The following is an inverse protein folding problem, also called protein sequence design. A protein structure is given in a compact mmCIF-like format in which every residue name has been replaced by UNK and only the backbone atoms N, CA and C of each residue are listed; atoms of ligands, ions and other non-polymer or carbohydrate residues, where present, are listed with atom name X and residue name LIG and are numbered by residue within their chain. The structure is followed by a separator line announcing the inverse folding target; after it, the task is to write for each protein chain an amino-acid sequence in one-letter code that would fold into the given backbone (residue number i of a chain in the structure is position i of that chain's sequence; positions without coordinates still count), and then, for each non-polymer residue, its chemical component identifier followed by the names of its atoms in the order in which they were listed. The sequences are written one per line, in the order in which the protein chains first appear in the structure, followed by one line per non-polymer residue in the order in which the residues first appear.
data_IF_158584917046
#
_entry.id   IF_158584917046
#
_cell.length_a   1.000
_cell.length_b   1.000
_cell.length_c   1.000
_cell.angle_alpha   90.00
_cell.angle_beta   90.00
_cell.angle_gamma   90.00
#
_symmetry.space_group_name_H-M   'P 1'
#
loop_
_entity.id
_entity.type
_entity.pdbx_description
1 polymer ?
#
# COMPACT_ATOMS: atom_id res chain seq x y z
N UNK A 1 -20.13 -28.31 13.49
CA UNK A 1 -18.70 -28.96 13.63
C UNK A 1 -17.41 -28.67 12.59
N UNK A 2 -18.32 -29.26 11.00
CA UNK A 2 -17.07 -29.08 10.26
C UNK A 2 -16.57 -27.76 9.34
N UNK A 3 -17.58 -26.74 9.87
CA UNK A 3 -17.47 -25.58 9.11
C UNK A 3 -15.87 -24.71 10.44
N UNK A 4 -16.25 -24.58 11.42
CA UNK A 4 -15.55 -24.37 12.59
C UNK A 4 -14.06 -24.87 12.33
N UNK A 5 -13.50 -26.14 12.23
CA UNK A 5 -12.93 -26.78 11.89
C UNK A 5 -12.10 -26.38 10.62
N UNK A 6 -12.85 -25.84 9.49
CA UNK A 6 -12.16 -25.57 8.26
C UNK A 6 -11.19 -23.88 8.16
N UNK A 7 -12.42 -23.58 9.09
CA UNK A 7 -12.01 -21.51 9.75
C UNK A 7 -10.66 -21.77 10.36
N UNK A 8 -10.72 -22.67 11.47
CA UNK A 8 -9.21 -22.40 12.13
C UNK A 8 -8.12 -23.02 11.20
N UNK A 9 -8.61 -24.05 10.04
CA UNK A 9 -7.13 -24.55 9.18
C UNK A 9 -7.30 -23.47 7.90
N UNK A 10 -7.91 -21.99 7.95
CA UNK A 10 -7.76 -21.06 6.85
C UNK A 10 -7.14 -19.90 7.77
N UNK A 11 -7.60 -19.85 9.04
CA UNK A 11 -6.87 -18.63 9.71
C UNK A 11 -5.17 -19.11 10.11
N UNK A 12 -4.78 -20.73 10.37
CA UNK A 12 -3.68 -21.00 10.77
C UNK A 12 -2.91 -20.96 9.35
N UNK A 13 -3.58 -21.30 7.79
CA UNK A 13 -2.40 -20.97 6.75
C UNK A 13 -2.77 -19.38 6.48
N UNK A 14 -3.31 -18.69 6.74
CA UNK A 14 -3.16 -16.92 6.24
C UNK A 14 -1.85 -16.17 6.99
N UNK A 15 -1.81 -17.31 9.04
CA UNK A 15 -0.97 -16.72 9.61
C UNK A 15 0.31 -17.24 9.10
N UNK A 16 0.41 -18.46 8.56
CA UNK A 16 1.66 -18.98 8.25
C UNK A 16 2.71 -17.99 6.79
N UNK A 17 1.48 -17.94 6.12
CA UNK A 17 1.68 -17.07 4.29
C UNK A 17 1.90 -15.68 5.04
N UNK A 18 1.53 -15.11 5.94
CA UNK A 18 1.68 -14.14 6.52
C UNK A 18 3.19 -13.65 6.76
N UNK A 19 3.32 -15.21 8.01
CA UNK A 19 4.88 -14.97 8.69
C UNK A 19 6.24 -15.20 7.50
N UNK A 20 5.72 -15.74 6.53
CA UNK A 20 6.52 -15.86 5.11
C UNK A 20 6.70 -14.76 4.61
N UNK A 21 5.98 -14.22 4.56
CA UNK A 21 6.16 -12.98 3.57
C UNK A 21 7.11 -11.86 4.31
N UNK A 22 6.85 -11.59 5.82
CA UNK A 22 7.34 -10.81 6.52
C UNK A 22 8.88 -11.27 6.31
N UNK A 23 9.50 -12.81 6.43
CA UNK A 23 10.36 -12.71 6.47
C UNK A 23 11.31 -12.64 5.06
N UNK A 24 10.55 -12.76 3.85
CA UNK A 24 10.96 -12.43 2.89
C UNK A 24 10.94 -11.58 2.24
N UNK A 25 9.91 -10.31 2.99
CA UNK A 25 10.36 -9.02 2.64
C UNK A 25 11.69 -8.43 3.94
N UNK A 26 11.92 -9.34 4.90
CA UNK A 26 13.00 -8.79 5.30
C UNK A 26 14.26 -9.34 4.87
N UNK A 27 14.20 -10.19 4.00
CA UNK A 27 15.18 -10.56 3.23
C UNK A 27 15.60 -10.00 2.41
N UNK A 28 14.80 -9.25 1.71
CA UNK A 28 14.80 -8.31 0.33
C UNK A 28 15.36 -6.92 0.74
N UNK A 29 14.85 -6.43 2.32
CA UNK A 29 15.86 -5.31 2.79
C UNK A 29 16.96 -5.27 2.52
N UNK A 30 17.44 -6.38 2.71
CA UNK A 30 18.76 -6.69 3.34
C UNK A 30 19.58 -6.84 2.02
N UNK A 31 18.91 -7.05 0.79
CA UNK A 31 19.78 -7.57 -0.34
C UNK A 31 20.30 -5.91 -1.06
N UNK A 32 20.97 -5.59 -1.90
CA UNK A 32 21.90 -4.56 -1.74
C UNK A 32 20.97 -4.38 -3.83
N UNK A 33 20.69 -5.48 -4.31
CA UNK A 33 20.42 -5.48 -5.07
C UNK A 33 18.78 -4.78 -5.49
N UNK A 34 18.00 -5.42 -4.09
CA UNK A 34 16.52 -4.92 -4.48
C UNK A 34 16.71 -3.23 -3.83
N UNK A 35 17.29 -3.01 -3.10
CA UNK A 35 17.75 -1.48 -2.27
C UNK A 35 18.12 -0.79 -3.32
N UNK A 36 19.09 -1.16 -4.16
CA UNK A 36 19.48 -0.30 -5.61
C UNK A 36 18.63 -0.49 -7.12
N UNK A 37 16.85 -1.70 -6.33
CA UNK A 37 16.13 -1.04 -7.93
C UNK A 37 16.88 -2.16 -8.93
N UNK A 38 17.79 -3.04 -8.76
CA UNK A 38 19.02 -3.52 -9.72
C UNK A 38 18.00 -4.78 -9.65
N UNK A 39 18.14 -5.52 -10.83
CA UNK A 39 18.08 -7.08 -11.07
C UNK A 39 16.41 -7.44 -11.30
N UNK A 40 15.72 -6.82 -11.80
CA UNK A 40 14.46 -7.21 -12.66
C UNK A 40 14.45 -6.18 -13.81
N UNK A 41 15.18 -6.53 -14.85
CA UNK A 41 15.54 -6.24 -16.04
C UNK A 41 15.33 -4.31 -15.71
N UNK A 42 14.60 -3.91 -17.04
CA UNK A 42 14.30 -2.30 -17.23
C UNK A 42 12.90 -2.10 -16.53
N UNK A 43 11.77 -3.29 -15.57
CA UNK A 43 11.44 -2.64 -14.96
C UNK A 43 11.48 -2.12 -13.45
N UNK A 44 10.35 -1.36 -13.94
CA UNK A 44 10.28 -0.45 -12.09
C UNK A 44 9.80 -1.03 -10.87
N UNK A 45 10.87 -0.69 -9.54
CA UNK A 45 10.92 -1.74 -8.37
C UNK A 45 9.39 -1.24 -7.79
N UNK A 46 8.52 -1.89 -8.37
CA UNK A 46 7.22 -1.90 -7.16
C UNK A 46 6.64 -3.44 -7.25
N UNK A 47 6.31 -3.63 -5.69
CA UNK A 47 6.36 -4.80 -4.92
C UNK A 47 4.80 -4.81 -4.47
N UNK A 48 4.95 -6.13 -4.14
CA UNK A 48 3.38 -6.09 -3.30
C UNK A 48 3.34 -7.19 -2.11
N UNK A 49 3.23 -6.70 -1.34
CA UNK A 49 2.61 -7.31 0.35
C UNK A 49 1.58 -7.88 0.13
N UNK A 50 0.75 -8.74 -0.42
CA UNK A 50 -0.72 -9.24 0.24
C UNK A 50 -0.94 -10.03 1.10
N UNK A 51 -1.49 -9.87 1.46
CA UNK A 51 -1.86 -10.74 3.07
C UNK A 51 -3.74 -10.49 3.01
N UNK A 52 -3.97 -11.72 3.95
CA UNK A 52 -5.65 -11.77 4.33
C UNK A 52 -5.94 -10.80 5.24
N UNK A 53 -7.00 -9.69 4.28
CA UNK A 53 -7.45 -9.08 5.84
C UNK A 53 -7.90 -9.25 7.02
N UNK A 54 -7.79 -10.32 7.21
CA UNK A 54 -8.18 -10.41 8.32
C UNK A 54 -7.07 -9.88 9.68
N UNK A 55 -5.39 -10.34 8.63
CA UNK A 55 -4.44 -9.71 9.38
C UNK A 55 -4.13 -8.40 9.35
N UNK A 56 -5.10 -7.30 9.38
CA UNK A 56 -4.62 -5.84 8.90
C UNK A 56 -4.01 -5.60 10.45
N UNK A 57 -4.57 -5.19 11.40
CA UNK A 57 -3.79 -5.48 12.35
C UNK A 57 -2.29 -5.95 12.69
N UNK A 58 -2.38 -7.23 12.52
CA UNK A 58 -0.52 -7.53 12.01
C UNK A 58 0.40 -7.31 11.40
N UNK A 59 -0.34 -6.48 10.10
CA UNK A 59 0.38 -5.48 9.00
C UNK A 59 0.80 -4.24 9.36
N UNK A 60 -0.01 -4.14 10.16
CA UNK A 60 0.24 -2.42 10.30
C UNK A 60 1.04 -2.60 11.24
N UNK A 61 1.03 -3.43 12.52
CA UNK A 61 2.20 -4.31 13.83
C UNK A 61 3.84 -3.85 13.31
N UNK A 62 3.27 -4.79 11.94
CA UNK A 62 4.80 -5.64 11.18
C UNK A 62 5.35 -4.02 10.51
N UNK A 63 4.68 -3.43 9.66
CA UNK A 63 5.19 -2.37 9.08
C UNK A 63 5.69 -1.35 9.85
N UNK A 64 4.70 -0.62 10.91
CA UNK A 64 5.65 0.06 12.03
C UNK A 64 6.81 -0.21 12.92
N UNK A 65 6.68 -1.40 13.09
CA UNK A 65 8.08 -2.22 13.52
C UNK A 65 9.06 -1.98 12.52
N UNK A 66 8.99 -2.31 11.22
CA UNK A 66 10.16 -2.21 10.35
C UNK A 66 10.73 -0.98 10.23
N UNK A 67 9.66 0.74 10.03
CA UNK A 67 10.06 1.97 10.15
C UNK A 67 10.85 1.82 11.30
N UNK A 68 10.56 1.95 12.33
CA UNK A 68 10.88 1.96 13.95
C UNK A 68 12.17 1.52 13.81
N UNK A 69 12.33 0.42 13.33
CA UNK A 69 13.70 -0.98 13.38
C UNK A 69 14.71 -0.23 12.31
N UNK A 70 14.26 0.88 11.01
CA UNK A 70 14.94 1.24 10.41
C UNK A 70 15.61 2.58 10.80
N UNK A 71 15.00 3.22 11.72
CA UNK A 71 15.17 4.65 12.48
C UNK A 71 16.24 4.64 13.33
N UNK A 72 17.03 3.27 13.71
CA UNK A 72 17.80 2.88 14.79
C UNK A 72 19.28 3.45 13.76
N UNK A 73 19.43 3.24 12.46
CA UNK A 73 20.57 3.67 11.84
C UNK A 73 21.19 2.78 11.31
N UNK A 74 21.44 1.27 11.78
CA UNK A 74 22.39 0.05 11.84
C UNK A 74 21.65 -0.65 11.22
N UNK A 75 20.59 -0.02 10.09
CA UNK A 75 20.44 -1.10 8.81
C UNK A 75 21.20 -0.52 7.31
N UNK A 76 20.95 -1.09 6.46
CA UNK A 76 21.13 -0.86 5.19
C UNK A 76 20.08 -0.13 4.60
N UNK A 77 18.53 -0.13 5.32
CA UNK A 77 17.62 0.64 4.23
C UNK A 77 16.93 0.94 5.55
N UNK A 78 16.28 2.34 4.81
CA UNK A 78 14.90 3.44 5.79
C UNK A 78 14.24 3.06 4.98
N UNK A 79 13.25 2.68 5.88
CA UNK A 79 11.30 2.62 5.43
C UNK A 79 10.89 4.15 5.84
N UNK A 80 10.42 4.20 4.34
CA UNK A 80 9.29 5.69 4.31
C UNK A 80 8.22 5.48 4.54
N UNK A 81 7.57 5.48 5.47
CA UNK A 81 5.50 4.93 5.41
C UNK A 81 5.35 6.21 4.44
N UNK A 82 4.06 5.81 3.78
CA UNK A 82 3.00 6.80 3.70
C UNK A 82 1.63 5.48 4.01
N UNK A 83 0.46 6.25 4.46
CA UNK A 83 -0.95 5.40 4.77
C UNK A 83 -1.39 6.39 3.98
N UNK A 84 -1.94 5.50 2.91
CA UNK A 84 -2.75 6.17 2.04
C UNK A 84 -4.45 7.02 2.28
N UNK A 85 -4.83 6.33 3.23
CA UNK A 85 -6.10 7.28 3.89
C UNK A 85 -5.41 8.29 4.67
N UNK A 86 -4.52 8.58 5.22
CA UNK A 86 -3.27 9.73 5.94
C UNK A 86 -3.11 10.75 5.11
N UNK A 87 -2.68 10.42 3.72
CA UNK A 87 -2.98 11.29 2.95
C UNK A 87 -3.72 11.91 2.19
N UNK A 88 -5.17 11.08 1.97
CA UNK A 88 -6.27 11.46 1.61
C UNK A 88 -7.06 12.14 2.91
N UNK A 89 -6.43 12.60 3.61
CA UNK A 89 -6.76 13.71 4.90
C UNK A 89 -6.36 14.86 4.55
N UNK A 90 -4.88 14.37 4.49
CA UNK A 90 -3.71 15.73 4.35
C UNK A 90 -4.13 16.46 2.96
N UNK A 91 -5.01 16.13 1.84
CA UNK A 91 -5.25 16.16 0.73
C UNK A 91 -6.40 17.34 1.23
N UNK A 92 -7.21 16.77 1.72
CA UNK A 92 -8.86 17.36 2.11
C UNK A 92 -7.89 18.52 2.85
N UNK A 93 -7.07 18.52 3.88
CA UNK A 93 -6.97 19.37 5.07
C UNK A 93 -6.44 20.52 3.82
N UNK A 94 -5.24 20.47 3.56
CA UNK A 94 -4.65 21.57 2.39
C UNK A 94 -5.47 22.13 1.73
N UNK A 95 -6.82 21.27 1.29
CA UNK A 95 -7.69 22.36 0.38
C UNK A 95 -8.54 22.71 1.11
N UNK A 96 -8.85 22.87 2.37
CA UNK A 96 -9.50 23.36 3.44
C UNK A 96 -10.79 22.77 3.10
N UNK A 97 -11.10 21.57 3.23
CA UNK A 97 -12.67 21.08 2.52
C UNK A 97 -12.61 19.75 3.96
N UNK A 98 -11.77 19.56 4.88
CA UNK A 98 -12.15 17.99 5.05
C UNK A 98 -12.97 18.31 6.73
N UNK A 99 -13.71 19.62 7.33
CA UNK A 99 -14.36 20.05 8.00
C UNK A 99 -15.43 20.07 7.61
N UNK A 100 -15.53 20.00 6.08
CA UNK A 100 -16.96 20.07 5.27
C UNK A 100 -17.50 19.06 4.98
N UNK A 101 -17.00 18.01 5.11
CA UNK A 101 -17.04 16.69 4.39
C UNK A 101 -18.52 16.05 5.09
N UNK A 102 -18.60 16.46 6.25
CA UNK A 102 -19.50 15.95 6.82
C UNK A 102 -20.80 16.54 6.72
N UNK A 103 -20.99 17.56 6.76
CA UNK A 103 -22.08 18.47 6.56
C UNK A 103 -22.23 18.70 5.21
N UNK A 104 -21.68 18.18 4.15
CA UNK A 104 -22.02 18.28 2.50
C UNK A 104 -22.32 17.03 2.29
N UNK A 105 -22.33 15.76 2.53
CA UNK A 105 -22.09 14.34 3.15
C UNK A 105 -23.62 14.31 3.58
N UNK A 106 -23.85 14.62 4.46
CA UNK A 106 -25.21 15.06 5.21
C UNK A 106 -26.34 15.98 4.49
N UNK A 107 -26.26 16.48 3.80
CA UNK A 107 -26.76 17.56 2.56
C UNK A 107 -26.79 16.95 1.53
N UNK A 108 -26.29 16.14 0.72
CA UNK A 108 -26.54 15.75 -0.77
C UNK A 108 -25.96 14.60 -0.93
N UNK A 109 -25.96 13.61 0.48
CA UNK A 109 -25.84 12.25 0.11
C UNK A 109 -24.71 11.88 -0.03
N UNK A 110 -24.04 10.48 0.36
CA UNK A 110 -22.61 10.12 0.11
C UNK A 110 -21.80 9.87 -1.12
N UNK A 111 -22.76 9.51 -2.19
CA UNK A 111 -22.86 9.31 -3.79
C UNK A 111 -22.46 10.38 -4.45
N UNK A 112 -22.91 11.92 -3.93
CA UNK A 112 -22.50 13.01 -4.31
C UNK A 112 -21.62 13.14 -3.27
N UNK A 113 -21.16 13.57 -2.12
CA UNK A 113 -19.81 13.85 -1.66
C UNK A 113 -18.50 12.49 -2.22
N UNK A 114 -18.81 11.61 -2.94
CA UNK A 114 -18.05 10.93 -3.40
C UNK A 114 -17.39 11.42 -4.54
N UNK A 115 -18.50 11.68 -5.52
CA UNK A 115 -17.78 11.93 -6.78
C UNK A 115 -17.27 13.45 -6.72
N UNK A 116 -17.64 14.80 -5.52
CA UNK A 116 -16.86 15.63 -5.33
C UNK A 116 -15.52 15.20 -4.63
N UNK A 117 -15.22 14.04 -4.00
CA UNK A 117 -13.80 14.37 -3.14
C UNK A 117 -12.81 13.38 -4.69
N UNK A 118 -13.52 12.46 -5.73
CA UNK A 118 -12.89 12.03 -6.47
C UNK A 118 -12.20 13.12 -7.50
N UNK A 119 -12.46 14.22 -7.61
CA UNK A 119 -12.74 15.03 -8.92
C UNK A 119 -10.97 16.05 -8.01
N UNK A 120 -10.76 16.52 -6.63
CA UNK A 120 -10.36 17.03 -5.77
C UNK A 120 -8.77 15.69 -5.68
N UNK A 121 -9.12 14.65 -4.74
CA UNK A 121 -8.21 13.60 -4.94
C UNK A 121 -8.01 12.79 -5.87
N UNK A 122 -7.59 13.16 -6.51
CA UNK A 122 -6.97 12.29 -8.00
C UNK A 122 -5.97 12.01 -7.98
N UNK A 123 -5.80 10.51 -8.51
CA UNK A 123 -4.10 10.10 -8.38
C UNK A 123 -2.86 10.33 -8.41
N UNK A 124 -3.16 11.97 -9.16
CA UNK A 124 -1.56 12.56 -9.56
C UNK A 124 -1.67 13.64 -8.57
N UNK A 125 -2.33 14.03 -7.51
CA UNK A 125 -2.93 14.79 -6.13
C UNK A 125 -2.59 13.47 -5.25
N UNK A 126 -2.54 11.87 -5.04
CA UNK A 126 -1.81 11.68 -4.15
C UNK A 126 -0.64 11.31 -4.84
N UNK A 127 -0.03 10.80 -5.49
CA UNK A 127 1.35 10.35 -5.81
C UNK A 127 2.14 12.32 -5.64
N UNK A 128 1.78 13.31 -5.50
CA UNK A 128 2.37 14.71 -5.20
C UNK A 128 1.60 14.69 -3.57
N UNK A 129 1.53 14.32 -3.17
CA UNK A 129 1.20 14.38 -1.70
C UNK A 129 2.26 13.32 -1.23
N UNK A 130 2.12 11.93 -1.86
CA UNK A 130 3.09 11.03 -1.15
C UNK A 130 4.86 11.42 -1.55
N UNK A 131 4.97 12.28 -2.38
CA UNK A 131 6.18 12.21 -3.26
C UNK A 131 7.31 13.42 -1.96
N UNK A 132 8.46 13.13 -2.06
CA UNK A 132 9.53 13.54 -1.01
C UNK A 132 10.85 13.38 -1.90
N UNK A 133 11.75 14.95 -1.14
CA UNK A 133 13.12 14.85 -1.81
C UNK A 133 13.86 15.33 -1.20
N UNK A 134 15.54 14.97 -1.18
CA UNK A 134 15.40 14.02 -1.95
C UNK A 134 15.41 12.79 -1.47
N UNK A 135 15.70 11.91 -2.27
CA UNK A 135 15.74 10.06 -2.02
C UNK A 135 17.22 9.62 -1.42
N UNK A 136 17.26 8.89 -0.33
CA UNK A 136 18.60 8.74 -0.05
C UNK A 136 18.54 7.06 -0.43
N UNK A 137 20.13 6.81 -0.26
CA UNK A 137 20.44 5.43 -1.26
C UNK A 137 20.03 4.50 0.26
N UNK A 138 19.34 3.33 -0.26
CA UNK A 138 18.39 2.21 0.94
C UNK A 138 17.51 2.92 1.02
N UNK A 139 16.61 3.79 0.39
CA UNK A 139 15.14 4.18 0.91
C UNK A 139 14.30 3.74 0.69
N UNK A 140 13.35 2.78 1.48
CA UNK A 140 12.25 1.95 0.69
C UNK A 140 10.90 2.54 0.58
N UNK A 141 9.76 3.07 -0.50
CA UNK A 141 8.57 4.08 -0.02
C UNK A 141 7.71 2.57 0.20
N UNK A 142 7.21 2.86 1.49
CA UNK A 142 6.20 1.75 2.17
C UNK A 142 4.46 2.31 1.90
N UNK A 143 3.84 1.94 0.91
CA UNK A 143 2.42 2.52 0.95
C UNK A 143 1.54 1.46 1.75
N UNK A 144 0.77 1.94 2.81
CA UNK A 144 -0.20 1.10 3.60
C UNK A 144 -1.32 2.02 3.42
N UNK A 145 -2.36 1.32 4.27
CA UNK A 145 -3.98 1.99 4.07
C UNK A 145 -4.77 1.80 2.61
N UNK A 146 -4.23 0.68 1.96
CA UNK A 146 -5.01 0.46 0.34
C UNK A 146 -6.66 0.75 0.58
N UNK A 147 -6.90 -0.91 2.09
CA UNK A 147 -8.40 -1.11 1.86
C UNK A 147 -8.91 0.40 3.02
N UNK A 148 -8.20 0.93 3.15
CA UNK A 148 -8.90 2.72 3.97
C UNK A 148 -9.43 3.49 3.13
N UNK A 149 -8.27 3.37 1.98
CA UNK A 149 -8.58 4.36 1.27
C UNK A 149 -10.02 4.34 0.36
N UNK A 150 -9.93 2.98 0.05
CA UNK A 150 -10.88 2.90 -1.23
C UNK A 150 -12.43 3.25 -0.34
N UNK A 151 -13.16 3.85 -1.65
CA UNK A 151 -12.94 3.40 -3.05
C UNK A 151 -12.92 4.98 -3.63
N UNK A 152 -12.27 5.72 -2.48
CA UNK A 152 -11.30 6.80 -3.21
C UNK A 152 -10.47 7.13 -3.88
N UNK A 153 -9.87 5.71 -3.73
CA UNK A 153 -8.16 5.90 -4.76
C UNK A 153 -8.23 3.83 -5.08
N UNK A 154 -7.80 3.72 -6.56
CA UNK A 154 -7.49 2.75 -7.13
C UNK A 154 -5.87 2.61 -6.97
N UNK A 155 -5.13 1.60 -6.14
CA UNK A 155 -4.10 1.71 -6.63
C UNK A 155 -3.15 1.60 -7.62
N UNK A 156 -4.14 0.55 -9.02
CA UNK A 156 -3.63 0.77 -9.89
C UNK A 156 -2.89 2.03 -10.53
N UNK A 157 -4.36 2.79 -10.31
CA UNK A 157 -4.02 4.67 -10.57
C UNK A 157 -3.04 5.28 -10.26
N UNK A 158 -2.88 5.24 -8.78
CA UNK A 158 -1.90 5.73 -8.61
C UNK A 158 -0.29 4.88 -8.83
N UNK A 159 -0.13 3.62 -8.87
CA UNK A 159 1.33 3.43 -9.88
C UNK A 159 1.97 3.82 -11.20
N UNK A 160 0.52 4.13 -12.01
CA UNK A 160 0.80 4.69 -13.02
C UNK A 160 1.22 6.05 -12.76
N UNK A 161 1.38 6.79 -11.82
CA UNK A 161 1.51 7.96 -11.79
C UNK A 161 2.79 8.09 -10.21
N UNK A 162 2.76 7.50 -9.66
CA UNK A 162 4.04 6.99 -8.76
C UNK A 162 4.94 6.75 -10.22
N UNK A 163 5.08 5.91 -10.53
CA UNK A 163 6.33 5.49 -11.41
C UNK A 163 7.51 6.52 -12.08
N UNK A 164 7.54 8.04 -12.27
CA UNK A 164 7.94 8.89 -12.72
C UNK A 164 8.63 9.32 -11.86
N UNK A 165 7.98 9.63 -10.47
CA UNK A 165 8.46 9.92 -9.37
C UNK A 165 9.56 9.22 -8.45
N UNK A 166 9.39 7.37 -8.43
CA UNK A 166 9.89 6.29 -7.66
C UNK A 166 10.47 5.63 -8.41
N UNK A 167 11.30 6.17 -9.50
CA UNK A 167 12.11 4.81 -10.41
C UNK A 167 13.52 4.78 -9.60
N UNK A 168 13.93 5.01 -8.46
CA UNK A 168 15.07 4.99 -8.21
C UNK A 168 15.40 4.33 -7.22
N UNK A 169 13.99 3.95 -6.30
CA UNK A 169 13.90 3.04 -4.83
C UNK A 169 12.58 2.24 -4.93
N UNK A 170 12.73 1.60 -4.35
CA UNK A 170 11.46 0.26 -4.48
C UNK A 170 10.53 0.48 -3.43
N UNK A 171 9.20 0.56 -4.27
CA UNK A 171 8.23 0.76 -3.73
C UNK A 171 7.23 -0.16 -2.97
N UNK A 172 7.12 -0.44 -2.14
CA UNK A 172 6.55 -1.68 -1.50
C UNK A 172 4.65 -1.58 -1.29
N UNK A 173 4.19 -2.24 -1.38
CA UNK A 173 2.46 -1.85 -1.10
C UNK A 173 1.69 -3.05 -0.53
N UNK A 174 1.49 -2.75 0.73
CA UNK A 174 1.17 -3.60 1.81
C UNK A 174 -0.47 -3.57 1.35
N UNK A 175 -0.76 -4.94 0.46
CA UNK A 175 -2.48 -5.30 -0.03
C UNK A 175 -3.34 -6.25 0.82
N UNK A 176 -3.75 -5.60 1.42
CA UNK A 176 -5.06 -6.54 1.85
C UNK A 176 -6.13 -7.12 1.06
N UNK A 177 -5.42 -8.17 0.43
CA UNK A 177 -5.81 -9.26 -0.62
C UNK A 177 -5.07 -9.62 -1.30
N UNK A 178 -5.23 -10.65 -2.04
CA UNK A 178 -4.74 -11.10 -3.09
C UNK A 178 -3.95 -10.44 -4.87
N UNK A 179 -2.82 -11.11 -5.21
CA UNK A 179 -2.79 -10.49 -6.36
C UNK A 179 -2.16 -11.96 -7.09
N UNK A 180 -2.77 -12.00 -8.18
CA UNK A 180 -3.04 -13.18 -9.34
C UNK A 180 -1.73 -13.33 -10.61
N UNK A 181 -1.21 -12.59 -10.11
CA UNK A 181 0.03 -12.30 -11.01
C UNK A 181 -0.17 -11.57 -12.22
N UNK A 182 -1.43 -11.16 -12.28
CA UNK A 182 -2.15 -10.31 -13.64
C UNK A 182 -3.36 -9.13 -13.18
N UNK A 183 -3.75 -9.81 -11.94
CA UNK A 183 -5.08 -8.76 -11.35
C UNK A 183 -4.74 -8.51 -9.85
N UNK A 184 -5.23 -7.59 -9.01
CA UNK A 184 -5.72 -7.47 -7.55
C UNK A 184 -6.98 -7.71 -7.42
N UNK A 185 -7.68 -8.51 -6.05
CA UNK A 185 -8.42 -8.57 -5.67
C UNK A 185 -8.83 -8.18 -4.05
N UNK A 186 -8.91 -6.96 -4.22
CA UNK A 186 -9.20 -6.12 -2.76
C UNK A 186 -9.98 -7.17 -1.69
N UNK A 187 -10.05 -6.85 -0.32
CA UNK A 187 -10.61 -8.08 0.75
C UNK A 187 -10.45 -9.50 -0.19
N UNK A 188 -10.35 -9.65 -1.10
CA UNK A 188 -10.75 -11.52 -1.27
C UNK A 188 -11.65 -10.81 -2.52
N UNK A 189 -12.34 -10.16 -2.99
CA UNK A 189 -13.81 -9.80 -2.79
C UNK A 189 -14.08 -8.91 -4.27
N UNK A 190 -13.45 -7.92 -4.24
CA UNK A 190 -13.33 -6.84 -5.01
C UNK A 190 -12.13 -6.70 -6.27
N UNK A 191 -12.62 -7.42 -7.19
CA UNK A 191 -11.46 -7.66 -8.68
C UNK A 191 -11.75 -6.48 -9.16
N UNK A 192 -10.13 -5.96 -9.51
CA UNK A 192 -9.62 -4.90 -10.36
C UNK A 192 -9.14 -5.53 -11.38
N UNK A 193 -10.03 -6.12 -12.82
CA UNK A 193 -9.78 -6.42 -13.43
C UNK A 193 -8.66 -5.82 -14.38
N UNK A 194 -7.80 -4.57 -14.16
CA UNK A 194 -7.05 -4.16 -14.91
C UNK A 194 -5.86 -5.14 -14.80
N UNK A 195 -4.46 -4.57 -15.52
CA UNK A 195 -3.70 -5.18 -15.61
C UNK A 195 -2.65 -4.33 -14.84
N UNK A 196 -1.51 -5.12 -14.06
CA UNK A 196 -0.61 -3.90 -13.00
C UNK A 196 0.71 -4.85 -13.61
N UNK A 197 1.95 -3.88 -13.26
CA UNK A 197 3.20 -4.05 -13.47
C UNK A 197 3.32 -3.74 -11.93
N UNK A 198 3.38 -4.73 -11.11
CA UNK A 198 4.14 -4.85 -10.11
C UNK A 198 4.58 -6.53 -10.15
N UNK A 199 5.57 -6.56 -8.79
CA UNK A 199 5.95 -8.20 -8.95
C UNK A 199 5.52 -8.35 -7.29
N UNK A 200 5.12 -9.93 -7.00
CA UNK A 200 5.09 -10.45 -5.58
C UNK A 200 6.46 -10.57 -4.81
N UNK A 201 6.47 -10.30 -3.27
CA UNK A 201 7.53 -10.18 -2.70
C UNK A 201 7.79 -11.43 -2.55
N UNK A 202 6.82 -12.78 -2.63
CA UNK A 202 7.47 -13.84 -2.69
C UNK A 202 6.59 -14.78 -3.45
#
# INVERSE_FOLDING_TARGET
MRDVVSEHSRAARAQADFSHRCEALRAHLLDANFLENKGIGNEIGFFTFCYDPALEMQARAFFFDLERESEAGDKPYRIVSRNLYDVFLGICEKRRILKAIPVQEAKHGTASQLKQLSKICTPAAFAEAIDYEPHERGDVLVLTGVGEVNPFLRIHTLLDNLHVRFSDIPVVIAYPGAYTGHSFSLFNSLSDGNYYRAFDLV
#
